data_IF_759639713910
#
_entry.id   IF_759639713910
#
_cell.length_a   1.000
_cell.length_b   1.000
_cell.length_c   1.000
_cell.angle_alpha   90.00
_cell.angle_beta   90.00
_cell.angle_gamma   90.00
#
_symmetry.space_group_name_H-M   'P 1'
#
loop_
_entity.id
_entity.type
_entity.pdbx_description
1 polymer ?
#
# COMPACT_ATOMS: atom_id res chain seq x y z
N UNK A 1 0.15 -15.09 14.12
CA UNK A 1 -0.65 -13.09 14.52
C UNK A 1 -1.82 -13.02 13.76
N UNK A 2 -2.65 -13.91 12.77
CA UNK A 2 -3.47 -13.32 12.16
C UNK A 2 -3.85 -11.94 12.07
N UNK A 3 -3.04 -11.42 10.76
CA UNK A 3 -3.28 -10.11 10.68
C UNK A 3 -3.07 -10.17 8.90
N UNK A 4 -3.99 -10.00 8.34
CA UNK A 4 -4.79 -9.66 7.29
C UNK A 4 -4.10 -8.89 6.71
N UNK A 5 -3.27 -8.63 5.37
CA UNK A 5 -2.72 -7.33 4.50
C UNK A 5 -3.38 -7.22 3.06
N UNK A 6 -3.26 -5.88 3.06
CA UNK A 6 -3.99 -5.29 2.00
C UNK A 6 -3.35 -5.54 0.57
N UNK A 7 -1.36 -5.08 0.67
CA UNK A 7 -0.95 -4.48 -0.38
C UNK A 7 0.13 -5.19 -0.57
N UNK A 8 1.00 -5.54 -0.81
CA UNK A 8 2.83 -6.09 -1.01
C UNK A 8 3.74 -5.52 -1.86
N UNK A 9 3.27 -4.61 -2.22
CA UNK A 9 4.51 -3.72 -3.33
C UNK A 9 5.53 -4.26 -2.96
N UNK A 10 6.90 -4.64 -4.44
CA UNK A 10 8.29 -5.40 -3.69
C UNK A 10 9.27 -4.66 -4.51
N UNK A 11 9.83 -4.28 -4.31
CA UNK A 11 11.11 -3.46 -6.11
C UNK A 11 12.01 -4.68 -5.38
N UNK A 12 13.46 -4.52 -5.64
CA UNK A 12 14.47 -5.17 -5.87
C UNK A 12 15.36 -5.49 -4.60
N UNK A 13 15.17 -4.81 -3.95
CA UNK A 13 15.87 -5.15 -2.59
C UNK A 13 14.87 -4.77 -1.34
N UNK A 14 13.24 -4.30 -1.67
CA UNK A 14 12.61 -3.84 -0.71
C UNK A 14 10.99 -4.79 -0.84
N UNK A 15 10.78 -4.75 0.18
CA UNK A 15 9.42 -5.36 0.48
C UNK A 15 8.48 -4.33 1.21
N UNK A 16 7.10 -3.91 0.89
CA UNK A 16 6.57 -3.27 1.31
C UNK A 16 4.86 -3.99 1.96
N UNK A 17 4.35 -3.85 3.20
CA UNK A 17 3.09 -4.63 3.36
C UNK A 17 2.09 -3.38 3.78
N UNK A 18 1.09 -3.50 3.34
CA UNK A 18 -0.02 -2.94 3.66
C UNK A 18 -0.95 -3.02 4.50
N UNK A 19 -1.30 -2.72 5.49
CA UNK A 19 -2.01 -3.21 6.84
C UNK A 19 -3.09 -2.35 7.23
N UNK A 20 -4.01 -2.34 7.82
CA UNK A 20 -4.72 -1.99 8.66
C UNK A 20 -4.10 -1.52 10.15
N UNK A 21 -4.10 -0.47 10.33
CA UNK A 21 -3.87 0.55 11.54
C UNK A 21 -4.15 -0.35 12.95
N UNK A 22 -5.62 -0.65 13.29
CA UNK A 22 -6.53 -0.95 14.41
C UNK A 22 -6.02 -2.55 14.48
N UNK A 23 -6.12 -2.90 13.49
CA UNK A 23 -5.56 -4.63 13.69
C UNK A 23 -4.05 -5.24 13.84
N UNK A 24 -3.46 -3.82 13.63
CA UNK A 24 -1.51 -3.81 13.36
C UNK A 24 -1.45 -3.69 14.97
N UNK A 25 -2.05 -2.70 15.72
CA UNK A 25 -0.97 -1.82 16.63
C UNK A 25 -0.71 -2.50 18.16
N UNK A 26 -1.94 -3.57 18.19
CA UNK A 26 -1.78 -4.29 19.37
C UNK A 26 -0.95 -5.43 19.20
N UNK A 27 0.14 -6.06 17.99
CA UNK A 27 0.84 -6.88 17.21
C UNK A 27 2.08 -6.17 16.79
N UNK A 28 2.29 -5.19 17.10
CA UNK A 28 3.26 -4.32 16.20
C UNK A 28 4.68 -5.20 16.59
N UNK A 29 5.14 -4.95 18.04
CA UNK A 29 6.24 -5.70 18.39
C UNK A 29 6.61 -6.91 18.61
N UNK A 30 5.05 -7.88 18.49
CA UNK A 30 5.28 -9.41 18.32
C UNK A 30 5.77 -9.96 17.05
N UNK A 31 4.76 -9.28 15.64
CA UNK A 31 5.55 -8.78 14.31
C UNK A 31 6.42 -8.85 14.06
N UNK A 32 7.35 -7.35 14.34
CA UNK A 32 8.61 -6.90 13.98
C UNK A 32 9.93 -7.87 14.63
N UNK A 33 9.97 -8.29 15.86
CA UNK A 33 10.73 -8.84 16.19
C UNK A 33 10.62 -10.20 15.80
N UNK A 34 9.53 -10.71 15.40
CA UNK A 34 9.62 -11.63 14.41
C UNK A 34 10.13 -11.85 12.95
N UNK A 35 9.93 -10.49 12.26
CA UNK A 35 10.40 -10.32 11.33
C UNK A 35 12.21 -10.10 11.34
N UNK A 36 12.18 -9.73 12.21
CA UNK A 36 13.83 -9.46 12.37
C UNK A 36 14.65 -10.79 12.62
N UNK A 37 14.09 -11.58 13.45
CA UNK A 37 14.34 -13.09 13.71
C UNK A 37 14.55 -13.82 12.79
N UNK A 38 13.66 -13.79 11.43
CA UNK A 38 13.34 -14.80 10.44
C UNK A 38 14.04 -14.52 9.49
N UNK A 39 14.33 -13.22 9.22
CA UNK A 39 15.03 -13.04 7.87
C UNK A 39 16.14 -11.66 7.93
N UNK A 40 16.28 -11.21 9.50
CA UNK A 40 17.51 -10.28 9.53
C UNK A 40 17.73 -9.04 8.51
N UNK A 41 16.69 -8.31 8.33
CA UNK A 41 16.98 -7.46 7.45
C UNK A 41 17.65 -6.18 7.72
N UNK A 42 18.16 -5.34 6.89
CA UNK A 42 19.01 -4.57 7.10
C UNK A 42 18.25 -3.02 7.86
N UNK A 43 17.27 -2.77 7.26
CA UNK A 43 15.88 -1.86 8.21
C UNK A 43 14.80 -2.64 8.14
N UNK A 44 13.71 -2.07 8.94
CA UNK A 44 12.42 -1.63 8.89
C UNK A 44 11.80 -0.75 9.17
N UNK A 45 11.12 0.19 8.19
CA UNK A 45 10.31 1.30 8.48
C UNK A 45 9.02 1.53 8.72
N UNK A 46 7.98 1.80 9.54
CA UNK A 46 6.86 1.97 9.95
C UNK A 46 6.52 3.67 9.25
N UNK A 47 5.22 3.59 8.21
CA UNK A 47 4.50 4.50 8.19
C UNK A 47 3.38 4.84 8.38
N UNK A 48 2.82 6.19 8.95
CA UNK A 48 1.34 5.95 9.80
C UNK A 48 0.69 6.79 8.90
N UNK A 49 -0.55 7.08 9.16
CA UNK A 49 -1.73 8.15 8.57
C UNK A 49 -1.20 7.98 7.10
N UNK A 50 -1.91 6.97 6.83
CA UNK A 50 -2.26 6.17 4.96
C UNK A 50 -3.81 6.25 5.04
N UNK A 51 -4.06 7.13 3.49
CA UNK A 51 -5.61 6.07 3.50
C UNK A 51 -5.61 5.37 1.99
N UNK A 52 -5.88 4.51 1.79
CA UNK A 52 -6.60 3.44 0.28
C UNK A 52 -7.43 4.33 -0.10
N UNK A 53 -7.17 4.73 -1.36
CA UNK A 53 -8.63 4.84 -1.87
C UNK A 53 -8.81 3.86 -3.44
N UNK A 54 -9.31 3.38 -3.44
CA UNK A 54 -10.39 2.58 -4.32
C UNK A 54 -11.06 3.22 -5.23
N UNK A 55 -10.39 3.07 -6.88
CA UNK A 55 -11.78 3.50 -7.81
C UNK A 55 -11.61 2.28 -8.56
N UNK A 56 -13.19 2.71 -8.97
CA UNK A 56 -14.07 1.06 -9.59
C UNK A 56 -14.56 1.39 -10.44
N UNK A 57 -14.88 1.18 -11.58
CA UNK A 57 -15.55 1.27 -12.98
C UNK A 57 -15.47 0.52 -14.04
N UNK A 58 -16.28 0.17 -14.53
CA UNK A 58 -16.84 -1.04 -16.10
C UNK A 58 -16.33 -0.35 -17.15
N UNK A 59 -16.06 0.84 -17.36
CA UNK A 59 -15.28 1.67 -18.25
C UNK A 59 -13.47 2.12 -18.41
N UNK A 60 -13.19 1.20 -16.90
CA UNK A 60 -11.45 1.96 -16.36
C UNK A 60 -10.41 1.16 -17.52
N UNK A 61 -10.69 -0.16 -17.71
CA UNK A 61 -10.02 -1.35 -18.65
C UNK A 61 -10.25 -0.08 -20.25
N UNK A 62 -11.11 0.43 -20.60
CA UNK A 62 -10.74 0.87 -22.32
C UNK A 62 -10.92 2.46 -22.10
N UNK A 63 -10.85 2.72 -20.90
CA UNK A 63 -11.05 4.23 -20.85
C UNK A 63 -9.95 4.58 -20.78
N UNK A 64 -8.99 5.19 -22.07
CA UNK A 64 -7.80 5.64 -22.24
C UNK A 64 -7.95 7.04 -21.54
N UNK A 65 -7.01 7.54 -20.41
CA UNK A 65 -6.57 8.31 -20.01
C UNK A 65 -7.17 8.57 -18.56
N UNK A 66 -7.85 7.58 -18.11
CA UNK A 66 -8.93 7.52 -16.77
C UNK A 66 -7.89 7.74 -15.90
N UNK A 67 -6.66 6.78 -15.61
CA UNK A 67 -5.76 7.20 -15.08
C UNK A 67 -4.68 8.33 -14.59
N UNK A 68 -4.88 9.28 -16.28
CA UNK A 68 -4.29 10.61 -15.89
C UNK A 68 -5.15 11.84 -15.20
N UNK A 69 -6.38 11.31 -16.30
CA UNK A 69 -7.44 12.28 -14.86
C UNK A 69 -7.67 12.31 -13.48
N UNK A 70 -7.42 11.10 -13.09
CA UNK A 70 -7.45 10.78 -11.56
C UNK A 70 -5.96 11.55 -10.96
N UNK A 71 -5.34 11.42 -11.60
CA UNK A 71 -3.88 11.66 -10.94
C UNK A 71 -3.61 13.51 -11.29
N UNK A 72 -4.31 14.00 -12.56
CA UNK A 72 -4.29 15.72 -12.68
C UNK A 72 -5.42 16.24 -11.45
N UNK A 73 -6.38 15.78 -11.09
CA UNK A 73 -7.45 16.08 -10.25
C UNK A 73 -6.84 15.82 -8.73
N UNK A 74 -6.07 14.70 -8.31
CA UNK A 74 -5.15 14.87 -7.28
C UNK A 74 -3.92 15.51 -6.60
N UNK A 75 -3.52 16.30 -8.25
CA UNK A 75 -2.40 16.84 -8.26
C UNK A 75 -2.65 18.70 -7.76
N UNK A 76 -4.00 18.68 -8.48
CA UNK A 76 -4.28 19.96 -8.20
C UNK A 76 -4.79 20.30 -7.03
N UNK A 77 -5.31 19.42 -6.14
CA UNK A 77 -5.73 19.54 -5.17
C UNK A 77 -4.47 19.22 -4.03
N UNK A 78 -3.44 19.27 -4.53
CA UNK A 78 -1.84 19.23 -3.97
C UNK A 78 -1.88 18.38 -3.07
N UNK A 79 -2.76 16.78 -3.60
CA UNK A 79 -2.69 15.82 -2.75
C UNK A 79 -1.80 14.74 -3.19
N UNK A 80 -0.45 14.63 -2.30
CA UNK A 80 0.51 13.60 -2.71
C UNK A 80 0.19 12.07 -2.73
N UNK A 81 0.58 11.52 -3.78
CA UNK A 81 0.50 10.20 -3.81
C UNK A 81 1.42 9.10 -3.45
N UNK A 82 1.40 8.21 -2.34
CA UNK A 82 2.87 7.30 -1.70
C UNK A 82 2.89 5.97 -2.74
N UNK A 83 1.61 5.14 -2.86
CA UNK A 83 1.37 4.12 -3.56
C UNK A 83 0.59 4.24 -4.68
N UNK A 84 0.75 3.74 -5.81
CA UNK A 84 -0.43 3.24 -6.78
C UNK A 84 -0.17 2.27 -7.07
N UNK A 85 -1.46 1.49 -6.76
CA UNK A 85 -1.47 -0.41 -7.49
C UNK A 85 -2.58 -0.45 -8.29
N UNK A 86 -2.36 -1.24 -8.81
CA UNK A 86 -3.22 -1.58 -10.13
C UNK A 86 -2.95 -2.89 -10.05
N UNK A 87 -4.10 -3.61 -9.81
CA UNK A 87 -4.14 -5.02 -10.19
C UNK A 87 -4.23 -5.47 -11.74
N UNK A 88 -4.02 -6.86 -11.99
CA UNK A 88 -4.28 -7.08 -13.40
C UNK A 88 -6.03 -7.03 -12.89
N UNK A 89 -6.81 -7.42 -12.36
CA UNK A 89 -8.47 -7.55 -12.05
C UNK A 89 -8.97 -6.23 -13.23
N UNK A 90 -8.33 -6.39 -14.44
CA UNK A 90 -9.34 -5.44 -15.57
C UNK A 90 -9.65 -6.24 -16.47
#
# INVERSE_FOLDING_TARGET
NDLSFEHTPSGIDTMTIVVETESFIDKEQEILAGIHRAVQPDSIELESDLALIAIVGRGMKDGRGTAAKIFTALAQENINIKMIDQGSSE
#
